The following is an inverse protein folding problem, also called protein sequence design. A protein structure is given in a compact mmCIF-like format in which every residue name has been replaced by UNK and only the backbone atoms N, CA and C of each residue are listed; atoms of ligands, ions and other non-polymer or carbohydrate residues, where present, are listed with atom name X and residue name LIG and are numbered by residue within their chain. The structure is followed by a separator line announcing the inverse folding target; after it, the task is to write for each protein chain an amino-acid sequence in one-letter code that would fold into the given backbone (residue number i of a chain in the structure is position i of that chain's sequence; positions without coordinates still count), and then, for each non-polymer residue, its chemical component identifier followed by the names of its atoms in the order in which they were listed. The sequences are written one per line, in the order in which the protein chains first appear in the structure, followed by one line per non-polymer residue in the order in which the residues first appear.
data_IF_807075835217
#
_entry.id   IF_807075835217
#
_cell.length_a   1.000
_cell.length_b   1.000
_cell.length_c   1.000
_cell.angle_alpha   90.00
_cell.angle_beta   90.00
_cell.angle_gamma   90.00
#
_symmetry.space_group_name_H-M   'P 1'
#
loop_
_entity.id
_entity.type
_entity.pdbx_description
1 polymer ?
#
# COMPACT_ATOMS: atom_id res chain seq x y z
N UNK A 1 -7.90 -29.16 -10.76
CA UNK A 1 -9.30 -27.75 -10.67
C UNK A 1 -8.68 -26.66 -9.85
N UNK A 2 -8.02 -25.48 -10.82
CA UNK A 2 -7.99 -24.17 -10.63
C UNK A 2 -8.88 -23.52 -10.54
N UNK A 3 -9.73 -23.25 -9.39
CA UNK A 3 -10.61 -22.63 -8.66
C UNK A 3 -10.30 -20.97 -9.06
N UNK A 4 -10.71 -20.14 -10.05
CA UNK A 4 -10.48 -18.43 -10.44
C UNK A 4 -11.56 -17.93 -8.99
N UNK A 5 -10.94 -17.77 -7.63
CA UNK A 5 -11.79 -17.48 -6.81
C UNK A 5 -11.92 -15.71 -7.35
N UNK A 6 -13.29 -15.28 -7.95
CA UNK A 6 -13.42 -13.83 -8.08
C UNK A 6 -14.28 -13.91 -6.65
N UNK A 7 -13.76 -12.54 -6.17
CA UNK A 7 -14.01 -11.91 -5.26
C UNK A 7 -13.32 -11.72 -3.67
N UNK A 8 -11.75 -12.51 -3.88
CA UNK A 8 -10.78 -12.09 -2.85
C UNK A 8 -10.24 -10.97 -3.08
N UNK A 9 -10.34 -10.16 -2.01
CA UNK A 9 -9.97 -8.95 -1.83
C UNK A 9 -8.61 -9.02 -0.58
N UNK A 10 -7.43 -8.57 -0.77
CA UNK A 10 -6.15 -8.63 -0.02
C UNK A 10 -5.69 -7.26 0.56
N UNK A 11 -5.31 -6.73 1.87
CA UNK A 11 -4.77 -6.12 2.28
C UNK A 11 -3.55 -6.06 2.11
N UNK A 12 -2.90 -4.65 1.23
CA UNK A 12 -1.10 -4.72 0.61
C UNK A 12 -1.16 -3.28 0.79
N UNK A 13 0.27 -3.71 2.33
CA UNK A 13 1.23 -2.12 2.55
C UNK A 13 1.87 -1.41 1.23
N UNK A 14 1.70 -0.22 1.50
CA UNK A 14 2.21 0.18 0.32
C UNK A 14 3.11 1.70 0.40
N UNK A 15 4.56 1.76 0.80
CA UNK A 15 5.43 2.94 1.49
C UNK A 15 6.60 3.13 0.44
N UNK A 16 7.16 4.34 -0.23
CA UNK A 16 7.96 4.86 -0.51
C UNK A 16 8.43 6.32 0.06
N UNK A 17 10.11 5.53 -0.39
CA UNK A 17 10.75 6.86 0.37
C UNK A 17 11.09 7.90 -0.39
N UNK A 18 10.41 7.93 -1.42
CA UNK A 18 10.93 8.57 -2.73
C UNK A 18 9.28 10.13 -2.74
N UNK A 19 8.22 9.38 -1.92
CA UNK A 19 6.98 10.62 -2.31
C UNK A 19 6.79 10.74 -0.73
N UNK A 20 6.49 12.38 -0.98
CA UNK A 20 6.86 13.11 0.09
C UNK A 20 5.36 12.98 1.26
N UNK A 21 4.52 12.81 0.07
CA UNK A 21 2.88 12.71 0.35
C UNK A 21 1.94 11.58 0.46
N UNK A 22 1.24 10.89 1.12
CA UNK A 22 0.46 9.91 0.66
C UNK A 22 -0.60 10.24 -0.16
N UNK A 23 -0.89 11.04 -0.92
CA UNK A 23 -1.13 10.89 -2.20
C UNK A 23 -0.53 10.36 -3.56
N UNK A 24 0.93 11.10 -3.33
CA UNK A 24 1.57 10.20 -4.29
C UNK A 24 1.88 8.80 -4.28
N UNK A 25 1.95 7.67 -3.21
CA UNK A 25 1.73 6.55 -3.43
C UNK A 25 0.19 5.78 -3.73
N UNK A 26 -0.55 6.72 -3.78
CA UNK A 26 -1.69 6.30 -4.24
C UNK A 26 -2.28 6.17 -5.69
N UNK A 27 -1.84 7.74 -6.16
CA UNK A 27 -1.50 7.51 -7.50
C UNK A 27 -0.60 6.66 -8.18
N UNK A 28 0.06 6.68 -7.91
CA UNK A 28 1.78 5.66 -8.54
C UNK A 28 0.47 3.93 -8.40
N UNK A 29 -0.13 3.60 -7.23
CA UNK A 29 -0.72 1.98 -7.30
C UNK A 29 -1.75 2.01 -8.32
N UNK A 30 -2.73 3.05 -7.65
CA UNK A 30 -4.06 3.16 -9.03
C UNK A 30 -3.66 3.47 -10.69
N UNK A 31 -2.57 3.77 -10.60
CA UNK A 31 -2.25 3.68 -12.44
C UNK A 31 -1.49 2.47 -12.49
N UNK A 32 -0.96 1.75 -11.62
CA UNK A 32 -0.05 0.09 -11.72
C UNK A 32 -1.36 -0.44 -11.74
N UNK A 33 -2.44 -0.77 -10.89
CA UNK A 33 -4.02 -1.79 -10.44
C UNK A 33 -4.87 -1.46 -11.75
N UNK A 34 -5.19 -0.10 -11.94
CA UNK A 34 -5.72 -0.10 -13.11
C UNK A 34 -5.39 -1.03 -14.34
N UNK A 35 -4.47 -0.93 -14.97
CA UNK A 35 -3.71 -1.81 -16.06
C UNK A 35 -4.05 -3.25 -15.40
N UNK A 36 -4.77 -3.58 -14.47
CA UNK A 36 -5.03 -5.26 -14.26
C UNK A 36 -6.35 -5.26 -13.83
N UNK A 37 -7.15 -4.64 -14.51
CA UNK A 37 -8.58 -4.66 -14.04
C UNK A 37 -8.75 -5.11 -12.59
N UNK A 38 -8.13 -4.75 -11.59
CA UNK A 38 -8.31 -4.77 -10.22
C UNK A 38 -8.80 -3.28 -9.39
N UNK A 39 -9.57 -3.72 -8.90
CA UNK A 39 -10.36 -2.50 -7.71
C UNK A 39 -9.33 -1.90 -6.42
N UNK A 40 -8.87 -0.61 -6.54
CA UNK A 40 -8.25 0.01 -5.23
C UNK A 40 -9.38 0.36 -3.98
N UNK A 41 -8.66 0.05 -2.59
CA UNK A 41 -9.92 0.74 -1.85
C UNK A 41 -9.04 1.26 -0.57
N UNK A 42 -8.25 2.53 -0.19
CA UNK A 42 -7.63 3.22 0.10
C UNK A 42 -8.33 2.69 1.85
N UNK A 43 -7.82 2.07 2.75
CA UNK A 43 -8.02 2.09 4.06
C UNK A 43 -7.93 2.68 5.25
N UNK A 44 -6.61 3.65 4.58
CA UNK A 44 -5.87 4.55 5.80
C UNK A 44 -4.59 4.65 4.95
N UNK A 45 -3.91 5.37 5.64
CA UNK A 45 -2.26 5.54 5.63
C UNK A 45 -1.71 6.11 6.81
N UNK A 46 -0.19 5.91 6.73
CA UNK A 46 0.60 6.17 7.81
C UNK A 46 2.12 6.62 7.48
N UNK A 47 3.03 6.65 8.85
CA UNK A 47 4.32 6.93 8.37
C UNK A 47 5.06 5.44 9.16
N UNK A 48 5.48 4.88 7.50
CA UNK A 48 6.68 3.65 8.46
C UNK A 48 8.27 4.05 8.15
N UNK A 49 8.56 3.85 9.62
CA UNK A 49 10.40 4.14 10.04
C UNK A 49 10.83 2.48 9.62
N UNK A 50 11.70 2.26 9.38
CA UNK A 50 12.84 1.05 8.80
C UNK A 50 13.74 1.85 9.88
N UNK A 51 13.66 0.65 10.93
CA UNK A 51 15.82 1.24 11.55
C UNK A 51 16.35 -0.15 11.68
N UNK A 52 17.24 -0.43 10.53
CA UNK A 52 17.60 -1.35 10.47
C UNK A 52 19.06 -1.78 11.60
N UNK A 53 19.45 -1.27 12.17
CA UNK A 53 20.29 -1.35 13.21
C UNK A 53 19.65 -2.16 14.47
N UNK A 54 18.45 -2.12 14.66
CA UNK A 54 17.53 -2.85 15.58
C UNK A 54 16.88 -4.02 14.95
N UNK A 55 16.62 -3.92 13.56
CA UNK A 55 15.98 -4.64 12.43
C UNK A 55 14.23 -4.30 12.91
N UNK A 56 14.09 -3.20 13.27
CA UNK A 56 12.75 -3.26 13.81
C UNK A 56 12.30 -2.21 12.72
N UNK A 57 10.65 -2.62 12.74
CA UNK A 57 10.02 -1.39 11.28
C UNK A 57 8.58 -0.78 12.55
N UNK A 58 8.32 0.43 12.53
CA UNK A 58 7.68 1.07 13.23
C UNK A 58 6.49 1.38 12.31
N UNK A 59 5.39 1.12 12.61
CA UNK A 59 4.06 1.82 11.63
C UNK A 59 3.51 2.91 12.69
N UNK A 60 3.98 4.45 12.36
CA UNK A 60 3.01 4.88 13.00
C UNK A 60 2.56 6.71 12.28
N UNK A 61 1.58 7.06 13.25
CA UNK A 61 1.25 8.43 12.95
C UNK A 61 -0.70 7.86 11.65
N UNK A 62 -1.58 9.08 11.44
CA UNK A 62 -2.68 8.68 10.10
C UNK A 62 -2.45 9.78 9.20
N UNK A 63 -2.80 9.47 8.04
CA UNK A 63 -3.06 10.43 6.70
C UNK A 63 -4.55 10.77 7.43
N UNK A 64 -3.94 12.35 7.76
CA UNK A 64 -5.44 13.72 7.56
C UNK A 64 -6.13 13.34 6.19
#
# INVERSE_FOLDING_TARGET
DHGTTYGQSYLVVRGDASCAYHADVLNKIESEIDKENLTLTCKGGGRIQVDPGTKSISIYGYSP
#
